data_IF_593611729264
#
_entry.id   IF_593611729264
#
_cell.length_a   1.000
_cell.length_b   1.000
_cell.length_c   1.000
_cell.angle_alpha   90.00
_cell.angle_beta   90.00
_cell.angle_gamma   90.00
#
_symmetry.space_group_name_H-M   'P 1'
#
loop_
_entity.id
_entity.type
_entity.pdbx_description
1 polymer ?
#
# COMPACT_ATOMS: atom_id res chain seq x y z
N UNK A 1 -34.25 -6.43 -9.75
CA UNK A 1 -33.05 -7.08 -10.29
C UNK A 1 -32.83 -7.31 -11.21
N UNK A 2 -31.98 -7.03 -12.27
CA UNK A 2 -31.64 -7.21 -13.94
C UNK A 2 -30.15 -8.34 -14.06
N UNK A 3 -29.83 -8.83 -15.07
CA UNK A 3 -28.52 -9.55 -14.65
C UNK A 3 -27.62 -8.83 -14.94
N UNK A 4 -27.73 -7.35 -15.72
CA UNK A 4 -26.50 -6.43 -15.33
C UNK A 4 -26.47 -6.29 -13.65
N UNK A 5 -27.60 -5.66 -13.04
CA UNK A 5 -27.22 -5.38 -11.63
C UNK A 5 -26.81 -6.42 -10.99
N UNK A 6 -26.96 -7.83 -11.52
CA UNK A 6 -26.51 -9.36 -10.54
C UNK A 6 -24.87 -8.98 -10.75
N UNK A 7 -24.62 -8.95 -12.21
CA UNK A 7 -23.53 -8.90 -12.58
C UNK A 7 -22.22 -7.90 -11.87
N UNK A 8 -22.56 -7.01 -11.97
CA UNK A 8 -22.19 -5.57 -10.86
C UNK A 8 -22.14 -6.13 -9.76
N UNK A 9 -23.05 -6.51 -9.45
CA UNK A 9 -22.45 -6.28 -7.29
C UNK A 9 -21.33 -7.95 -7.56
N UNK A 10 -21.73 -9.03 -8.38
CA UNK A 10 -20.54 -9.51 -8.15
C UNK A 10 -19.60 -9.14 -8.37
N UNK A 11 -18.58 -8.37 -9.32
CA UNK A 11 -17.69 -7.87 -9.99
C UNK A 11 -17.16 -6.87 -8.68
N UNK A 12 -17.97 -6.06 -7.59
CA UNK A 12 -17.51 -5.21 -6.32
C UNK A 12 -17.17 -6.26 -5.61
N UNK A 13 -18.03 -7.09 -4.81
CA UNK A 13 -17.36 -8.44 -4.10
C UNK A 13 -16.01 -8.87 -4.40
N UNK A 14 -16.07 -9.28 -5.73
CA UNK A 14 -14.73 -9.66 -6.31
C UNK A 14 -13.43 -9.17 -6.16
N UNK A 15 -13.79 -7.20 -6.55
CA UNK A 15 -12.63 -6.55 -5.86
C UNK A 15 -12.29 -6.56 -4.17
N UNK A 16 -13.31 -6.55 -3.75
CA UNK A 16 -12.88 -6.87 -2.04
C UNK A 16 -12.08 -7.77 -1.99
N UNK A 17 -12.80 -8.75 -2.12
CA UNK A 17 -11.98 -10.27 -2.15
C UNK A 17 -10.36 -10.03 -2.84
N UNK A 18 -10.15 -9.14 -3.58
CA UNK A 18 -8.94 -9.35 -4.53
C UNK A 18 -7.96 -8.30 -3.77
N UNK A 19 -8.75 -7.52 -2.73
CA UNK A 19 -8.10 -6.55 -2.28
C UNK A 19 -7.44 -7.39 -0.79
N UNK A 20 -8.07 -7.76 -0.45
CA UNK A 20 -8.13 -8.72 0.94
C UNK A 20 -7.05 -9.84 0.46
N UNK A 21 -6.96 -10.57 -0.22
CA UNK A 21 -6.38 -11.93 -1.18
C UNK A 21 -4.60 -10.82 -1.11
N UNK A 22 -4.83 -9.54 -1.60
CA UNK A 22 -3.72 -8.94 -1.83
C UNK A 22 -2.90 -8.50 -0.15
N UNK A 23 -3.41 -8.06 0.55
CA UNK A 23 -3.11 -7.44 1.52
C UNK A 23 -2.44 -8.88 2.57
N UNK A 24 -3.19 -9.91 2.94
CA UNK A 24 -2.52 -11.44 3.40
C UNK A 24 -0.98 -11.43 2.61
N UNK A 25 -1.45 -11.54 1.38
CA UNK A 25 0.10 -12.42 0.70
C UNK A 25 0.96 -11.56 0.53
N UNK A 26 0.88 -10.20 0.87
CA UNK A 26 1.81 -9.31 0.93
C UNK A 26 2.34 -8.65 1.88
N UNK A 27 1.87 -8.01 2.82
CA UNK A 27 1.64 -7.42 4.01
C UNK A 27 2.21 -8.53 5.32
N UNK A 28 2.28 -10.02 5.13
CA UNK A 28 2.19 -10.74 5.88
C UNK A 28 1.62 -10.77 7.12
N UNK A 29 0.48 -10.85 7.14
CA UNK A 29 -0.92 -11.00 8.01
C UNK A 29 -1.33 -12.25 8.32
N UNK A 30 -0.59 -13.43 8.73
CA UNK A 30 -0.85 -14.70 8.74
C UNK A 30 -0.73 -14.91 9.70
N UNK A 31 -0.33 -13.95 11.23
CA UNK A 31 -1.02 -14.78 12.92
C UNK A 31 -1.28 -13.16 12.94
N UNK A 32 -2.61 -12.94 13.69
CA UNK A 32 -3.74 -12.12 14.65
C UNK A 32 -2.79 -12.45 16.03
N UNK A 33 -1.70 -11.14 16.05
CA UNK A 33 -1.09 -11.16 17.69
C UNK A 33 -1.89 -11.54 18.55
N UNK A 34 -3.24 -11.54 18.15
CA UNK A 34 -4.32 -11.11 19.82
C UNK A 34 -5.73 -11.81 19.23
N UNK A 35 -6.48 -12.77 19.68
CA UNK A 35 -7.78 -13.07 19.12
C UNK A 35 -9.05 -12.48 19.87
N UNK A 36 -8.23 -10.94 21.06
CA UNK A 36 -9.54 -9.92 21.28
C UNK A 36 -9.79 -9.36 20.01
N UNK A 37 -10.95 -8.81 20.32
CA UNK A 37 -12.08 -8.43 18.97
C UNK A 37 -10.88 -6.66 18.73
N UNK A 38 -10.59 -6.33 19.45
CA UNK A 38 -9.75 -4.96 19.91
C UNK A 38 -8.04 -5.09 19.20
N UNK A 39 -7.86 -6.60 19.30
CA UNK A 39 -6.23 -6.45 18.85
C UNK A 39 -6.73 -7.45 16.85
N UNK A 40 -8.20 -7.84 16.82
CA UNK A 40 -8.05 -7.92 15.29
C UNK A 40 -8.15 -6.62 14.53
N UNK A 41 -9.25 -5.95 15.40
CA UNK A 41 -9.30 -4.61 14.43
C UNK A 41 -8.05 -3.58 14.70
N UNK A 42 -7.22 -3.68 15.35
CA UNK A 42 -5.83 -2.94 15.53
C UNK A 42 -5.20 -3.51 14.22
N UNK A 43 -4.82 -4.90 14.20
CA UNK A 43 -4.55 -5.09 13.00
C UNK A 43 -4.91 -4.90 11.57
N UNK A 44 -5.87 -4.83 11.24
CA UNK A 44 -6.70 -4.71 10.09
C UNK A 44 -6.62 -3.26 10.43
N UNK A 45 -6.95 -2.00 10.95
CA UNK A 45 -6.04 -0.86 10.94
C UNK A 45 -4.76 -0.22 10.57
N UNK A 46 -3.73 -1.05 10.85
CA UNK A 46 -2.47 -1.12 10.52
C UNK A 46 -1.97 -1.74 9.54
N UNK A 47 -2.70 -2.74 8.83
CA UNK A 47 -2.66 -3.27 7.15
C UNK A 47 -3.17 -2.43 6.39
N UNK A 48 -4.58 -1.91 6.80
CA UNK A 48 -4.74 -0.89 5.74
C UNK A 48 -3.98 0.81 5.45
N UNK A 49 -3.16 0.56 7.02
CA UNK A 49 -2.61 2.17 6.66
C UNK A 49 -1.45 1.65 6.11
N UNK A 50 -0.91 0.71 6.09
CA UNK A 50 0.55 0.14 5.54
C UNK A 50 0.05 0.35 3.81
N UNK A 51 -1.18 -0.41 3.94
CA UNK A 51 -1.43 -0.10 2.21
C UNK A 51 -1.48 0.73 1.91
N UNK A 52 -1.98 2.34 2.26
CA UNK A 52 -2.20 3.41 2.06
C UNK A 52 -0.77 3.79 1.33
N UNK A 53 -0.32 3.54 3.02
CA UNK A 53 1.24 4.03 2.57
C UNK A 53 1.91 3.69 1.65
N UNK A 54 2.11 2.29 1.36
CA UNK A 54 2.72 1.90 0.29
C UNK A 54 2.07 2.15 -1.07
N UNK A 55 1.01 2.60 -1.41
CA UNK A 55 0.24 2.89 -2.88
C UNK A 55 0.54 4.34 -3.12
N UNK A 56 0.93 4.83 -2.23
CA UNK A 56 1.12 6.44 -1.91
C UNK A 56 2.65 6.62 -2.68
N UNK A 57 3.57 5.78 -1.99
CA UNK A 57 5.17 5.77 -2.23
C UNK A 57 5.45 5.37 -3.65
N UNK A 58 4.67 4.38 -4.10
CA UNK A 58 4.37 3.78 -5.42
C UNK A 58 3.65 5.37 -6.49
N UNK A 59 3.11 5.79 -6.43
CA UNK A 59 1.98 6.59 -6.92
C UNK A 59 3.13 8.28 -7.44
N UNK A 60 3.55 8.25 -6.12
CA UNK A 60 3.97 10.08 -5.75
C UNK A 60 5.77 9.88 -6.88
N UNK A 61 6.11 8.03 -6.52
CA UNK A 61 7.44 7.92 -7.33
C UNK A 61 7.45 7.87 -8.91
N UNK A 62 5.90 7.18 -9.17
CA UNK A 62 5.71 6.66 -10.48
C UNK A 62 5.35 7.85 -11.69
N UNK A 63 5.09 9.34 -10.69
CA UNK A 63 4.91 10.82 -11.51
C UNK A 63 6.49 11.14 -12.01
N UNK A 64 7.87 10.72 -11.33
CA UNK A 64 9.22 10.86 -11.52
C UNK A 64 9.40 10.08 -13.07
N UNK A 65 9.79 10.68 -13.85
CA UNK A 65 10.10 9.92 -15.55
C UNK A 65 11.18 9.22 -15.33
N UNK A 66 12.30 9.28 -14.31
CA UNK A 66 13.03 8.90 -14.21
C UNK A 66 13.66 7.64 -13.88
N UNK A 67 12.41 7.12 -13.16
CA UNK A 67 12.75 5.54 -11.93
C UNK A 67 12.40 4.54 -13.21
N UNK A 68 12.78 3.26 -13.04
CA UNK A 68 12.38 1.87 -13.68
C UNK A 68 10.93 1.44 -12.99
N UNK A 69 10.37 1.65 -14.21
CA UNK A 69 8.95 1.50 -14.34
C UNK A 69 8.59 -0.07 -13.20
N UNK A 70 8.09 0.03 -12.10
CA UNK A 70 7.27 -1.31 -10.92
C UNK A 70 5.58 -0.91 -11.78
N UNK A 71 5.42 -2.45 -11.23
CA UNK A 71 3.84 -2.48 -10.94
C UNK A 71 4.10 -2.71 -9.47
N UNK A 72 2.70 -2.64 -8.95
CA UNK A 72 2.38 -1.96 -7.55
C UNK A 72 2.94 -3.35 -6.62
N UNK A 73 3.06 -4.28 -7.25
CA UNK A 73 3.21 -5.64 -6.77
C UNK A 73 4.27 -5.85 -6.67
N UNK A 74 4.90 -5.53 -8.37
CA UNK A 74 6.75 -5.38 -8.22
C UNK A 74 7.55 -4.25 -7.15
N UNK A 75 7.14 -3.56 -6.81
CA UNK A 75 7.12 -2.49 -5.69
C UNK A 75 7.30 -2.70 -4.63
N UNK A 76 6.35 -3.26 -4.11
CA UNK A 76 5.89 -3.48 -2.81
C UNK A 76 6.64 -5.09 -2.16
N UNK A 77 7.02 -5.71 -3.47
CA UNK A 77 7.61 -7.11 -2.89
C UNK A 77 9.54 -6.55 -2.96
N UNK A 78 9.58 -5.66 -3.56
CA UNK A 78 11.15 -5.15 -3.65
C UNK A 78 11.55 -4.12 -2.59
N UNK A 79 10.39 -3.45 -1.81
CA UNK A 79 10.13 -2.66 -0.93
C UNK A 79 10.27 -3.59 0.27
N UNK A 80 9.74 -4.13 0.55
CA UNK A 80 9.84 -5.34 1.64
C UNK A 80 10.81 -6.43 1.52
N UNK A 81 11.17 -6.63 0.52
CA UNK A 81 12.68 -7.66 0.21
C UNK A 81 13.81 -6.69 1.01
N UNK A 82 13.77 -5.37 0.81
CA UNK A 82 14.92 -4.23 0.56
C UNK A 82 15.89 -4.60 -0.71
N UNK A 83 15.19 -5.20 -1.40
CA UNK A 83 15.58 -5.00 -2.81
C UNK A 83 15.28 -4.10 -4.16
N UNK A 84 14.91 -2.34 -3.51
CA UNK A 84 14.75 -1.68 -4.28
C UNK A 84 16.15 -1.31 -5.16
N UNK A 85 15.73 -0.68 -6.51
CA UNK A 85 16.82 -0.20 -7.04
C UNK A 85 16.95 1.02 -6.94
N UNK A 86 18.28 1.80 -7.19
CA UNK A 86 18.77 2.88 -6.40
C UNK A 86 18.43 4.29 -6.75
N UNK A 87 17.44 4.11 -8.24
CA UNK A 87 16.54 5.23 -8.28
C UNK A 87 15.46 4.91 -7.32
N UNK A 88 14.54 3.99 -7.45
CA UNK A 88 13.82 4.13 -6.19
C UNK A 88 13.63 4.46 -4.81
N UNK A 89 14.85 4.05 -4.57
CA UNK A 89 15.74 4.15 -3.18
C UNK A 89 16.18 5.93 -3.04
N UNK A 90 16.78 6.64 -4.01
CA UNK A 90 17.05 7.82 -3.96
C UNK A 90 15.65 8.87 -3.99
N UNK A 91 14.71 8.69 -4.90
CA UNK A 91 13.59 9.04 -4.59
C UNK A 91 12.52 9.21 -3.53
N UNK A 92 12.81 7.67 -2.74
CA UNK A 92 11.55 7.64 -1.97
C UNK A 92 12.81 8.44 -0.60
N UNK A 93 14.01 8.83 -0.56
CA UNK A 93 14.73 9.60 0.33
C UNK A 93 14.28 11.57 -0.28
N UNK A 94 14.52 11.11 -0.97
CA UNK A 94 13.88 12.89 -1.63
C UNK A 94 12.65 13.53 -1.00
N UNK A 95 11.44 12.48 -1.34
CA UNK A 95 10.42 12.21 -0.84
C UNK A 95 10.05 11.97 0.54
N UNK A 96 10.59 11.91 1.18
CA UNK A 96 10.61 11.90 2.78
C UNK A 96 11.39 12.84 3.86
N UNK A 97 13.01 13.93 2.69
CA UNK A 97 12.98 14.82 3.01
C UNK A 97 12.20 15.83 2.79
N UNK A 98 11.34 15.70 1.31
CA UNK A 98 10.59 17.46 0.86
C UNK A 98 9.46 16.97 2.31
N UNK A 99 9.19 15.87 2.72
CA UNK A 99 7.75 16.16 3.43
C UNK A 99 8.10 16.90 5.00
N UNK A 100 9.69 15.99 5.33
CA UNK A 100 9.81 16.13 6.63
C UNK A 100 10.16 18.02 6.89
N UNK A 101 10.72 18.43 5.64
CA UNK A 101 10.76 19.83 5.67
C UNK A 101 9.46 20.81 5.58
N UNK A 102 8.20 19.93 4.83
CA UNK A 102 7.34 20.74 4.93
C UNK A 102 6.28 20.98 6.22
N UNK A 103 6.56 19.78 7.17
CA UNK A 103 6.22 20.01 8.38
C UNK A 103 6.92 21.01 9.30
N UNK A 104 8.29 20.95 9.39
CA UNK A 104 9.03 21.68 10.21
C UNK A 104 8.57 22.83 10.08
N UNK A 105 8.58 23.96 8.95
CA UNK A 105 7.94 25.12 8.34
C UNK A 105 6.61 25.46 9.06
N UNK A 106 5.94 24.18 8.82
CA UNK A 106 4.26 24.64 9.48
C UNK A 106 4.44 24.60 10.74
N UNK A 107 5.20 24.02 11.61
CA UNK A 107 5.42 23.66 13.08
C UNK A 107 6.15 24.74 13.89
N UNK A 108 6.83 26.14 13.29
CA UNK A 108 7.48 27.23 13.38
C UNK A 108 6.24 28.21 13.48
#
# INVERSE_FOLDING_TARGET
VTAEEISGMYKERWAIESFFRWIKQNLNVPVLFGTTKNAVCNQLFAALIAYVLLKFLHTEEHKKNNCKRLSFAGFTRQFLCATLPIEWRIGLKELLTFHRELYQIKAG
#
